data_IF_774800719807
#
_entry.id   IF_774800719807
#
_cell.length_a   1.000
_cell.length_b   1.000
_cell.length_c   1.000
_cell.angle_alpha   90.00
_cell.angle_beta   90.00
_cell.angle_gamma   90.00
#
_symmetry.space_group_name_H-M   'P 1'
#
loop_
_entity.id
_entity.type
_entity.pdbx_description
1 polymer ?
#
# COMPACT_ATOMS: atom_id res chain seq x y z
N UNK A 1 -5.70 13.85 -14.24
CA UNK A 1 -6.40 13.31 -13.24
C UNK A 1 -6.12 11.66 -13.32
N UNK A 2 -5.34 11.50 -12.43
CA UNK A 2 -4.29 10.28 -12.26
C UNK A 2 -5.02 9.41 -11.62
N UNK A 3 -5.55 7.94 -12.99
CA UNK A 3 -6.28 7.06 -12.42
C UNK A 3 -5.86 6.31 -11.11
N UNK A 4 -4.79 6.52 -10.73
CA UNK A 4 -3.94 5.37 -10.25
C UNK A 4 -4.73 4.67 -8.24
N UNK A 5 -5.72 6.10 -8.23
CA UNK A 5 -6.38 5.39 -6.27
C UNK A 5 -7.59 5.48 -6.44
N UNK A 6 -8.07 5.29 -7.77
CA UNK A 6 -9.38 4.74 -8.45
C UNK A 6 -9.86 3.04 -8.17
N UNK A 7 -8.21 2.24 -8.45
CA UNK A 7 -8.12 1.11 -8.92
C UNK A 7 -8.10 0.08 -7.54
N UNK A 8 -7.74 0.68 -6.62
CA UNK A 8 -7.38 0.44 -5.20
C UNK A 8 -8.82 0.08 -4.58
N UNK A 9 -8.77 -1.14 -3.40
CA UNK A 9 -9.99 -1.62 -2.95
C UNK A 9 -9.77 -0.43 -1.44
N UNK A 10 -10.88 -0.45 -0.34
CA UNK A 10 -10.87 0.61 0.70
C UNK A 10 -9.79 0.08 1.31
N UNK A 11 -9.91 -1.36 1.65
CA UNK A 11 -8.55 -1.80 1.93
C UNK A 11 -6.98 -1.81 2.11
N UNK A 12 -7.24 -1.91 0.43
CA UNK A 12 -5.55 -1.74 -0.07
C UNK A 12 -5.33 0.08 -0.01
N UNK A 13 -6.30 0.73 -0.17
CA UNK A 13 -5.94 2.62 0.10
C UNK A 13 -5.33 2.59 1.22
N UNK A 14 -6.06 2.02 2.65
CA UNK A 14 -5.65 2.56 3.86
C UNK A 14 -4.28 1.99 4.56
N UNK A 15 -3.78 0.44 3.81
CA UNK A 15 -2.62 -0.05 4.10
C UNK A 15 -1.78 1.16 3.27
N UNK A 16 -1.89 1.50 2.16
CA UNK A 16 -1.38 2.41 1.66
C UNK A 16 -0.83 3.95 1.97
N UNK A 17 -1.95 4.36 2.54
CA UNK A 17 -2.15 5.77 3.97
C UNK A 17 -1.24 5.39 4.68
N UNK A 18 -1.41 4.74 5.43
CA UNK A 18 -0.24 3.55 6.95
C UNK A 18 1.17 3.97 5.88
N UNK A 19 1.72 3.35 5.16
CA UNK A 19 2.99 2.99 4.37
C UNK A 19 3.70 4.42 3.88
N UNK A 20 2.62 5.10 3.66
CA UNK A 20 2.61 6.93 3.50
C UNK A 20 3.51 7.54 4.49
N UNK A 21 2.59 7.25 5.67
CA UNK A 21 2.99 7.56 6.98
C UNK A 21 4.18 6.99 7.83
N UNK A 22 5.05 6.11 7.53
CA UNK A 22 6.29 5.34 7.50
C UNK A 22 5.65 4.35 8.25
N UNK A 23 4.69 3.64 8.79
CA UNK A 23 3.97 2.14 9.00
C UNK A 23 4.82 1.03 8.84
N UNK A 24 5.45 0.36 9.50
CA UNK A 24 5.69 -0.97 9.24
C UNK A 24 4.82 -2.04 8.58
N UNK A 25 4.67 -2.67 7.89
CA UNK A 25 3.86 -4.27 7.68
C UNK A 25 3.85 -5.17 9.15
N UNK A 26 4.70 -4.55 10.12
CA UNK A 26 4.20 -5.22 11.23
C UNK A 26 3.45 -3.99 11.85
N UNK A 27 3.36 -2.91 12.44
CA UNK A 27 2.47 -2.04 12.62
C UNK A 27 1.35 -1.93 11.55
N UNK A 28 1.26 -1.97 10.78
CA UNK A 28 0.15 -2.06 9.72
C UNK A 28 -0.75 -3.69 10.29
N UNK A 29 -0.20 -4.22 10.28
CA UNK A 29 -0.91 -5.65 11.08
C UNK A 29 -1.10 -5.60 11.95
N UNK A 30 -0.47 -5.06 12.99
CA UNK A 30 -1.56 -4.40 14.46
C UNK A 30 -2.57 -3.24 14.59
N UNK A 31 -2.30 -2.31 13.64
CA UNK A 31 -3.61 -1.51 13.37
C UNK A 31 -4.92 -2.37 12.49
N UNK A 32 -4.99 -2.76 11.67
CA UNK A 32 -5.69 -3.74 11.28
C UNK A 32 -6.04 -4.82 11.63
N UNK A 33 -5.72 -5.21 12.63
CA UNK A 33 -5.68 -6.81 13.50
C UNK A 33 -5.96 -7.60 12.26
N UNK A 34 -4.35 -7.86 11.50
CA UNK A 34 -4.74 -8.35 10.36
C UNK A 34 -2.87 -9.07 10.58
N UNK A 35 -2.99 -10.71 10.11
CA UNK A 35 -1.68 -10.88 10.21
C UNK A 35 -0.44 -10.18 9.22
N UNK A 36 0.94 -10.25 9.53
CA UNK A 36 1.91 -9.44 8.74
C UNK A 36 2.06 -10.40 7.20
N UNK A 37 1.28 -11.27 7.29
CA UNK A 37 1.45 -12.30 6.30
C UNK A 37 0.06 -12.12 5.19
N UNK A 38 -0.89 -11.47 5.57
CA UNK A 38 -2.32 -11.10 5.07
C UNK A 38 -1.81 -9.36 4.05
N UNK A 39 -0.69 -8.89 5.24
CA UNK A 39 -0.36 -7.46 4.70
C UNK A 39 0.44 -7.68 3.51
N UNK A 40 1.26 -8.56 3.72
CA UNK A 40 1.74 -8.90 2.58
C UNK A 40 1.69 -9.51 0.97
N UNK A 41 0.21 -9.60 1.62
CA UNK A 41 -0.73 -10.38 -0.08
C UNK A 41 -1.37 -8.97 -0.04
N UNK A 42 -1.66 -8.55 0.38
CA UNK A 42 -1.82 -7.29 -0.12
C UNK A 42 -1.03 -6.02 -0.81
N UNK A 43 -0.51 -6.17 -0.05
CA UNK A 43 1.09 -5.50 -0.96
C UNK A 43 1.05 -6.19 -2.40
N UNK A 44 1.59 -7.51 -2.30
CA UNK A 44 1.41 -7.73 -3.48
C UNK A 44 0.31 -7.29 -4.61
N UNK A 45 -0.86 -7.66 -4.49
CA UNK A 45 -2.09 -7.45 -5.03
C UNK A 45 -1.98 -5.79 -5.33
N UNK A 46 -1.54 -5.05 -4.48
CA UNK A 46 -1.29 -3.57 -4.85
C UNK A 46 -0.50 -3.17 -6.10
N UNK A 47 0.77 -4.11 -5.43
CA UNK A 47 2.10 -3.84 -6.70
C UNK A 47 1.79 -3.95 -8.26
N UNK A 48 0.76 -5.60 -7.80
CA UNK A 48 0.08 -5.85 -9.68
C UNK A 48 -0.55 -4.91 -10.47
N UNK A 49 -1.69 -4.74 -9.25
CA UNK A 49 -2.79 -3.19 -9.80
C UNK A 49 -1.74 -2.52 -10.21
N UNK A 50 -0.99 -1.68 -9.62
CA UNK A 50 -0.25 -0.61 -9.57
C UNK A 50 0.86 -0.92 -10.77
N UNK A 51 1.26 -2.05 -11.63
CA UNK A 51 2.01 -2.07 -12.12
C UNK A 51 3.95 -1.82 -11.95
N UNK A 52 3.94 -1.76 -10.25
CA UNK A 52 5.24 -1.38 -9.77
C UNK A 52 6.06 -1.87 -9.85
N UNK A 53 7.44 -2.23 -9.64
CA UNK A 53 8.56 -3.48 -9.34
C UNK A 53 8.20 -3.66 -8.08
N UNK A 54 7.77 -5.13 -7.72
CA UNK A 54 8.08 -5.88 -6.73
C UNK A 54 9.24 -5.44 -5.69
N UNK A 55 8.90 -4.65 -4.88
CA UNK A 55 10.42 -4.60 -3.89
C UNK A 55 9.35 -4.45 -2.43
N UNK A 56 10.51 -4.69 -1.09
CA UNK A 56 10.09 -4.45 0.14
C UNK A 56 9.66 -3.15 0.69
N UNK A 57 10.20 -2.14 -0.34
CA UNK A 57 9.81 -0.41 -0.18
C UNK A 57 9.22 -0.63 -1.48
N UNK A 58 8.42 -0.71 -2.79
CA UNK A 58 8.46 -0.44 -3.31
C UNK A 58 6.96 0.61 -3.35
N UNK A 59 5.87 -0.05 -2.05
CA UNK A 59 4.73 1.17 -2.25
C UNK A 59 5.60 2.06 -1.48
N UNK A 60 5.85 2.14 -0.89
CA UNK A 60 6.58 3.66 -0.10
C UNK A 60 7.28 4.24 -1.18
N UNK A 61 8.01 4.04 -1.81
CA UNK A 61 8.75 5.08 -3.14
C UNK A 61 7.69 5.26 -3.99
N UNK A 62 6.38 4.56 -4.15
CA UNK A 62 5.22 4.59 -5.08
C UNK A 62 4.41 5.47 -4.32
N UNK A 63 4.41 5.58 -3.20
CA UNK A 63 3.68 6.59 -2.49
C UNK A 63 4.07 7.82 -2.20
N UNK A 64 5.52 7.94 -2.37
CA UNK A 64 6.54 9.25 -2.31
C UNK A 64 6.09 9.69 -3.80
N UNK A 65 6.44 9.12 -4.84
CA UNK A 65 6.64 9.49 -6.50
C UNK A 65 4.76 9.83 -6.43
N UNK A 66 4.02 9.44 -6.22
CA UNK A 66 2.79 9.72 -6.28
C UNK A 66 1.87 10.81 -5.02
N UNK A 67 1.84 12.00 -4.69
CA UNK A 67 1.47 12.76 -3.59
C UNK A 67 -0.16 13.32 -3.59
N UNK A 68 -0.48 12.88 -4.77
CA UNK A 68 -2.52 12.75 -5.28
C UNK A 68 -2.95 11.86 -4.70
N UNK A 69 -2.67 11.07 -3.35
CA UNK A 69 -3.55 10.20 -2.56
C UNK A 69 -4.34 11.14 -1.79
N UNK A 70 -5.51 12.15 -2.37
CA UNK A 70 -6.10 12.80 -1.34
C UNK A 70 -7.44 12.11 -1.39
#
# INVERSE_FOLDING_TARGET
MDKSSALLSQTEKEILKLIRQGQTSAEIAEIRECSPRTVEKHRSNIIKKLEVKSAPNALLLWTLNNPDLK
#
